data_IF_496533020958
#
_entry.id   IF_496533020958
#
_cell.length_a   1.000
_cell.length_b   1.000
_cell.length_c   1.000
_cell.angle_alpha   90.00
_cell.angle_beta   90.00
_cell.angle_gamma   90.00
#
_symmetry.space_group_name_H-M   'P 1'
#
loop_
_entity.id
_entity.type
_entity.pdbx_description
1 polymer ?
#
# COMPACT_ATOMS: atom_id res chain seq x y z
N UNK A 1 10.60 8.80 10.46
CA UNK A 1 9.31 7.96 10.89
C UNK A 1 8.13 7.27 9.60
N UNK A 2 8.03 6.06 9.89
CA UNK A 2 7.28 5.47 8.82
C UNK A 2 5.87 5.05 8.82
N UNK A 3 5.26 5.59 7.92
CA UNK A 3 3.90 5.43 8.23
C UNK A 3 3.42 4.12 7.27
N UNK A 4 2.62 3.69 7.41
CA UNK A 4 1.73 2.04 6.53
C UNK A 4 0.65 2.19 7.11
N UNK A 5 -0.35 2.34 5.76
CA UNK A 5 -1.54 2.25 5.62
C UNK A 5 -1.95 1.13 4.94
N UNK A 6 -3.18 -0.11 5.53
CA UNK A 6 -2.76 -1.40 5.28
C UNK A 6 -4.31 -1.35 5.22
N UNK A 7 -5.27 -2.53 4.26
CA UNK A 7 -6.41 -2.74 3.78
C UNK A 7 -5.90 -4.47 3.58
N UNK A 8 -7.50 -4.92 3.03
CA UNK A 8 -7.57 -6.33 2.89
C UNK A 8 -6.48 -6.44 1.73
N UNK A 9 -6.88 -6.04 0.38
CA UNK A 9 -6.13 -6.34 -1.02
C UNK A 9 -4.84 -5.67 -1.12
N UNK A 10 -4.57 -4.50 -0.52
CA UNK A 10 -3.48 -3.19 -0.74
C UNK A 10 -3.81 -2.44 -1.75
N UNK A 11 -4.87 -2.60 -2.46
CA UNK A 11 -5.11 -1.85 -4.03
C UNK A 11 -5.53 -0.67 -4.35
N UNK A 12 -6.39 -0.25 -3.14
CA UNK A 12 -7.62 0.94 -3.14
C UNK A 12 -7.69 1.56 -1.93
N UNK A 13 -8.36 0.99 -0.84
CA UNK A 13 -8.56 1.99 0.35
C UNK A 13 -7.06 2.40 1.01
N UNK A 14 -6.21 1.23 1.45
CA UNK A 14 -4.72 1.73 1.72
C UNK A 14 -3.92 2.73 1.00
N UNK A 15 -3.94 2.22 -0.40
CA UNK A 15 -3.25 3.27 -1.92
C UNK A 15 -4.04 4.39 -1.26
N UNK A 16 -5.55 4.84 -1.66
CA UNK A 16 -5.70 6.13 -1.50
C UNK A 16 -5.82 7.00 -0.32
N UNK A 17 -5.34 6.15 1.18
CA UNK A 17 -5.20 6.99 2.32
C UNK A 17 -3.99 7.27 2.08
N UNK A 18 -2.68 6.55 1.61
CA UNK A 18 -1.15 6.57 1.25
C UNK A 18 -1.11 8.35 0.18
N UNK A 19 -1.81 8.11 -1.02
CA UNK A 19 -1.98 9.59 -1.83
C UNK A 19 -2.45 10.70 -1.23
N UNK A 20 -3.26 10.43 -0.30
CA UNK A 20 -3.87 11.61 0.20
C UNK A 20 -3.17 11.86 1.13
N UNK A 21 -2.20 11.42 1.93
CA UNK A 21 -0.94 11.80 3.27
C UNK A 21 -0.28 12.75 2.60
N UNK A 22 -0.01 11.72 0.93
CA UNK A 22 1.97 12.69 0.07
C UNK A 22 0.52 13.76 -0.07
N UNK A 23 -0.21 14.47 -0.09
CA UNK A 23 -0.80 15.86 -1.04
C UNK A 23 -0.79 15.43 -2.12
N UNK A 24 -0.89 14.12 -3.11
CA UNK A 24 -1.18 13.90 -4.26
C UNK A 24 -2.28 14.02 -4.75
N UNK A 25 -3.71 13.82 -4.05
CA UNK A 25 -4.39 14.61 -4.54
C UNK A 25 -4.83 15.71 -3.96
N UNK A 26 -5.85 16.73 -4.72
CA UNK A 26 -6.02 17.91 -4.20
C UNK A 26 -7.28 17.57 -3.37
N UNK A 27 -7.46 18.64 -2.59
CA UNK A 27 -8.13 19.02 -1.84
C UNK A 27 -9.82 18.40 -1.65
N UNK A 28 -10.45 18.58 -3.09
CA UNK A 28 -11.25 18.29 -3.90
C UNK A 28 -11.36 17.53 -4.84
N UNK A 29 -10.67 16.11 -4.67
CA UNK A 29 -10.26 15.57 -5.98
C UNK A 29 -11.72 15.11 -6.81
N UNK A 30 -11.69 15.20 -7.93
CA UNK A 30 -12.82 14.05 -8.74
C UNK A 30 -13.12 12.90 -9.09
N UNK A 31 -13.50 12.23 -9.57
CA UNK A 31 -13.79 10.94 -9.60
C UNK A 31 -12.39 10.57 -10.70
N UNK A 32 -12.25 11.16 -12.00
CA UNK A 32 -11.09 10.29 -12.63
C UNK A 32 -10.12 10.93 -11.61
N UNK A 33 -9.36 12.06 -10.86
CA UNK A 33 -8.43 11.92 -10.14
C UNK A 33 -8.08 10.97 -9.78
N UNK A 34 -9.13 10.27 -8.98
CA UNK A 34 -9.09 9.15 -7.63
C UNK A 34 -8.50 8.09 -8.73
N UNK A 35 -8.98 7.72 -9.66
CA UNK A 35 -9.18 6.67 -10.97
C UNK A 35 -7.46 6.77 -11.62
N UNK A 36 -6.87 7.81 -11.38
CA UNK A 36 -5.25 8.48 -12.03
C UNK A 36 -4.43 8.22 -10.70
N UNK A 37 -4.71 8.26 -9.86
CA UNK A 37 -4.14 8.48 -8.98
C UNK A 37 -2.73 7.03 -8.69
N UNK A 38 -1.57 7.26 -8.35
CA UNK A 38 -0.39 6.76 -8.40
C UNK A 38 -1.06 5.25 -8.22
N UNK A 39 -0.87 3.99 -8.21
CA UNK A 39 -0.77 2.45 -8.07
C UNK A 39 -2.56 2.50 -7.57
N UNK A 40 -3.47 3.13 -7.78
CA UNK A 40 -4.42 2.42 -7.61
C UNK A 40 -5.04 1.31 -8.29
N UNK A 41 -5.70 0.13 -7.83
CA UNK A 41 -5.73 -0.94 -8.42
C UNK A 41 -5.22 -1.54 -9.75
N UNK A 42 -3.39 -1.60 -9.29
CA UNK A 42 -2.42 -1.79 -10.17
C UNK A 42 -1.60 -2.70 -9.41
N UNK A 43 -1.98 -2.94 -8.05
CA UNK A 43 -1.26 -4.10 -7.63
C UNK A 43 -0.69 -5.17 -8.16
N UNK A 44 0.10 -6.05 -8.35
CA UNK A 44 -0.40 -7.60 -8.84
C UNK A 44 -0.89 -8.44 -8.21
N UNK A 45 -1.45 -9.45 -8.61
CA UNK A 45 -1.46 -10.99 -7.81
C UNK A 45 -0.50 -11.29 -7.00
N UNK A 46 -0.80 -11.58 -5.90
CA UNK A 46 0.28 -12.17 -4.97
C UNK A 46 1.02 -10.71 -3.94
N UNK A 47 0.66 -9.39 -4.30
CA UNK A 47 1.51 -8.65 -3.57
C UNK A 47 0.88 -8.58 -2.05
N UNK A 48 0.34 -9.40 -1.54
CA UNK A 48 -0.67 -9.82 0.15
C UNK A 48 0.78 -9.73 0.51
N UNK A 49 0.83 -8.70 1.66
CA UNK A 49 2.21 -8.90 2.40
C UNK A 49 3.07 -8.10 2.22
N UNK A 50 3.42 -7.44 0.87
CA UNK A 50 4.04 -6.58 0.62
C UNK A 50 4.13 -4.79 0.64
N UNK A 51 5.07 -4.46 1.57
CA UNK A 51 4.92 -3.17 1.41
C UNK A 51 5.68 -2.29 0.31
N UNK A 52 4.48 -1.87 -0.46
CA UNK A 52 4.63 -1.11 -1.35
C UNK A 52 5.15 0.31 -0.99
N UNK A 53 6.35 0.80 -1.21
CA UNK A 53 6.45 2.23 -0.94
C UNK A 53 5.99 3.43 -1.63
N UNK A 54 5.31 4.20 -1.42
CA UNK A 54 4.50 5.66 -1.60
C UNK A 54 4.99 6.76 -1.80
N UNK A 55 5.96 6.54 -0.74
CA UNK A 55 6.78 8.01 -1.09
C UNK A 55 7.25 8.63 0.40
N UNK A 56 7.81 9.71 0.20
CA UNK A 56 8.32 10.80 1.42
C UNK A 56 7.12 11.81 1.20
N UNK A 57 6.91 12.24 2.47
CA UNK A 57 5.68 13.50 3.08
C UNK A 57 6.66 14.23 3.34
N UNK A 58 5.64 15.48 3.46
CA UNK A 58 6.74 17.08 3.58
C UNK A 58 7.29 16.99 5.32
N UNK A 59 7.00 16.00 6.03
CA UNK A 59 7.80 16.17 7.59
C UNK A 59 9.31 15.27 7.21
N UNK A 60 9.46 14.62 5.89
CA UNK A 60 10.70 13.13 5.67
C UNK A 60 10.42 12.03 6.17
N UNK A 61 9.11 12.04 6.90
CA UNK A 61 8.69 10.55 6.76
C UNK A 61 8.37 9.74 5.27
N UNK A 62 8.87 8.15 5.88
CA UNK A 62 8.75 7.23 4.52
C UNK A 62 6.40 6.43 4.43
N UNK A 63 6.34 6.61 3.99
CA UNK A 63 4.78 6.63 3.41
C UNK A 63 4.77 4.73 2.75
N UNK A 64 4.08 4.18 3.39
CA UNK A 64 4.03 2.62 2.63
C UNK A 64 2.52 1.99 2.80
N UNK A 65 1.47 1.25 1.81
CA UNK A 65 0.43 0.65 1.59
C UNK A 65 0.90 -0.99 1.60
N UNK A 66 0.18 -1.55 2.00
CA UNK A 66 0.41 -2.96 2.78
C UNK A 66 -0.79 -3.67 2.35
N UNK A 67 -1.25 -5.00 1.83
CA UNK A 67 -2.32 -5.16 1.68
C UNK A 67 -2.15 -6.90 2.70
N UNK A 68 -2.99 -7.19 3.99
CA UNK A 68 -2.89 -7.86 4.88
C UNK A 68 -4.29 -9.30 4.53
N UNK A 69 -5.04 -9.00 4.06
CA UNK A 69 -6.15 -10.15 3.98
C UNK A 69 -6.37 -10.66 5.41
N UNK A 70 -6.30 -11.85 5.82
CA UNK A 70 -6.76 -12.40 7.19
C UNK A 70 -5.19 -12.60 8.10
N UNK A 71 -4.41 -11.92 7.66
CA UNK A 71 -2.75 -11.47 8.20
C UNK A 71 -2.71 -10.43 8.85
N UNK A 72 -3.62 -9.70 9.63
CA UNK A 72 -3.36 -8.38 9.91
C UNK A 72 -2.91 -8.42 11.23
N UNK A 73 -3.63 -9.15 12.14
CA UNK A 73 -3.21 -9.17 13.38
C UNK A 73 -1.79 -10.08 13.74
N UNK A 74 -1.18 -11.20 12.51
CA UNK A 74 -0.36 -11.30 12.94
C UNK A 74 1.04 -10.49 12.36
N UNK A 75 1.04 -9.82 11.36
CA UNK A 75 1.25 -8.81 10.56
C UNK A 75 1.74 -7.67 11.68
N UNK A 76 0.70 -7.05 12.13
CA UNK A 76 0.60 -5.85 13.25
C UNK A 76 1.71 -6.29 14.51
N UNK A 77 1.50 -7.89 15.20
CA UNK A 77 2.24 -8.51 16.28
C UNK A 77 3.63 -8.62 15.30
N UNK A 78 4.16 -8.95 14.57
CA UNK A 78 5.41 -9.65 14.34
C UNK A 78 6.06 -8.05 13.93
N UNK A 79 5.64 -6.90 12.93
CA UNK A 79 5.92 -5.84 13.22
C UNK A 79 6.23 -4.59 14.45
N UNK A 80 5.44 -4.76 15.35
CA UNK A 80 5.83 -4.43 16.95
C UNK A 80 7.07 -5.47 17.23
N UNK A 81 6.95 -6.64 17.25
CA UNK A 81 8.18 -7.77 18.12
C UNK A 81 9.55 -7.14 17.00
N UNK A 82 9.60 -6.74 15.82
CA UNK A 82 10.58 -6.88 15.14
C UNK A 82 11.04 -5.30 15.20
N UNK A 83 10.19 -4.55 15.39
CA UNK A 83 10.51 -2.48 16.15
C UNK A 83 11.14 -2.76 17.69
N UNK A 84 11.04 -3.90 18.52
CA UNK A 84 11.36 -4.06 19.45
C UNK A 84 12.62 -4.90 19.46
N UNK A 85 12.52 -5.45 18.61
CA UNK A 85 13.64 -6.55 18.38
C UNK A 85 14.90 -5.65 18.11
N UNK A 86 14.65 -4.59 17.07
CA UNK A 86 16.00 -3.86 16.56
C UNK A 86 15.97 -2.54 17.14
N UNK A 87 15.52 -2.17 18.21
CA UNK A 87 15.56 -0.77 19.25
C UNK A 87 14.76 0.12 18.64
N UNK A 88 14.24 -0.05 17.92
CA UNK A 88 12.99 1.04 16.94
C UNK A 88 12.50 1.80 18.22
N UNK A 89 12.77 3.08 18.33
CA UNK A 89 11.54 3.81 18.85
C UNK A 89 9.87 3.71 18.56
N UNK A 90 9.34 3.59 20.02
CA UNK A 90 7.76 2.90 19.83
C UNK A 90 7.28 3.59 18.75
N UNK A 91 7.36 4.97 18.02
CA UNK A 91 6.70 5.62 17.27
C UNK A 91 7.78 5.67 15.73
N UNK A 92 8.28 5.00 15.87
CA UNK A 92 8.88 4.53 14.95
C UNK A 92 8.41 4.27 13.19
N UNK A 93 7.64 3.12 13.62
CA UNK A 93 6.23 2.77 12.26
C UNK A 93 5.31 2.87 12.93
N UNK A 94 4.24 3.92 12.30
CA UNK A 94 2.69 4.07 12.73
C UNK A 94 2.28 3.10 11.81
N UNK A 95 0.87 2.47 12.16
CA UNK A 95 0.23 1.37 11.34
C UNK A 95 -1.28 2.09 11.51
N UNK A 96 -1.34 2.38 10.21
CA UNK A 96 -3.05 2.93 9.79
C UNK A 96 -4.50 2.00 9.03
N UNK A 97 -4.81 1.49 10.09
CA UNK A 97 -6.03 0.80 9.56
C UNK A 97 -6.98 1.65 8.33
N UNK A 98 -7.27 1.08 6.95
CA UNK A 98 -7.88 1.82 5.87
C UNK A 98 -9.29 1.14 5.68
N UNK A 99 -8.61 0.02 5.83
CA UNK A 99 -10.45 -0.84 5.74
C UNK A 99 -11.77 -0.34 6.04
N UNK A 100 -11.48 0.28 7.25
CA UNK A 100 -13.04 1.38 7.89
C UNK A 100 -13.57 2.10 6.85
N UNK A 101 -12.51 2.61 5.99
CA UNK A 101 -12.95 3.47 4.60
C UNK A 101 -13.64 2.94 3.51
N UNK A 102 -13.84 1.65 3.44
CA UNK A 102 -14.37 0.79 2.97
C UNK A 102 -15.26 0.82 2.08
N UNK A 103 -16.32 0.74 1.19
CA UNK A 103 -18.09 0.61 1.44
C UNK A 103 -18.17 -0.50 0.42
N UNK A 104 -19.61 -0.94 0.00
CA UNK A 104 -19.98 -1.60 -0.62
C UNK A 104 -19.39 -2.12 -2.11
N UNK A 105 -19.42 -0.64 -2.41
CA UNK A 105 -19.34 -0.62 -3.74
C UNK A 105 -17.82 -0.38 -4.28
N UNK A 106 -16.61 -0.46 -3.32
CA UNK A 106 -15.44 -1.27 -3.10
C UNK A 106 -15.21 -2.57 -3.39
N UNK A 107 -16.10 -3.02 -2.37
CA UNK A 107 -16.17 -4.25 -2.21
C UNK A 107 -16.38 -5.08 -3.07
N UNK A 108 -17.85 -4.90 -3.75
CA UNK A 108 -18.22 -5.44 -4.90
C UNK A 108 -16.86 -5.31 -6.15
N UNK A 109 -16.52 -4.03 -6.15
CA UNK A 109 -15.56 -3.34 -7.53
C UNK A 109 -14.45 -4.02 -7.58
N UNK A 110 -13.75 -4.21 -6.50
CA UNK A 110 -12.96 -5.31 -5.98
C UNK A 110 -12.87 -6.43 -5.87
N UNK A 111 -14.01 -7.42 -5.91
CA UNK A 111 -14.12 -8.84 -5.75
C UNK A 111 -14.22 -8.61 -7.58
N UNK A 112 -15.37 -7.95 -8.29
CA UNK A 112 -14.75 -7.86 -9.67
C UNK A 112 -13.52 -7.78 -10.61
N UNK A 113 -12.75 -6.48 -10.25
CA UNK A 113 -11.72 -6.35 -10.63
C UNK A 113 -10.97 -7.82 -10.57
N UNK A 114 -10.25 -7.45 -8.77
CA UNK A 114 -9.10 -8.73 -8.37
C UNK A 114 -9.34 -10.10 -8.57
N UNK A 115 -10.68 -10.83 -8.24
CA UNK A 115 -11.17 -12.01 -7.80
C UNK A 115 -11.91 -12.85 -9.36
N UNK A 116 -12.34 -11.70 -9.98
CA UNK A 116 -13.17 -12.21 -11.39
C UNK A 116 -12.09 -11.81 -12.74
N UNK A 117 -10.87 -11.00 -12.30
CA UNK A 117 -10.15 -10.52 -13.62
C UNK A 117 -10.90 -9.17 -13.85
N UNK A 118 -12.35 -8.98 -14.33
CA UNK A 118 -13.63 -7.97 -14.45
C UNK A 118 -12.57 -6.57 -14.37
N UNK A 119 -11.78 -6.36 -14.72
CA UNK A 119 -10.87 -4.94 -14.34
C UNK A 119 -12.02 -3.81 -14.87
N UNK A 120 -12.94 -3.67 -16.25
CA UNK A 120 -13.39 -2.58 -17.21
C UNK A 120 -14.59 -2.42 -16.18
N UNK A 121 -15.85 -3.29 -15.55
CA UNK A 121 -16.41 -3.08 -14.75
C UNK A 121 -16.15 -2.88 -13.01
N UNK A 122 -15.17 -3.43 -12.89
CA UNK A 122 -14.66 -3.40 -11.28
C UNK A 122 -14.07 -1.92 -10.96
N UNK A 123 -12.90 -1.89 -11.83
CA UNK A 123 -12.43 -0.51 -11.43
C UNK A 123 -13.03 1.28 -11.41
N UNK A 124 -14.45 1.27 -12.41
CA UNK A 124 -14.37 2.19 -12.27
C UNK A 124 -16.05 2.56 -11.15
N UNK A 125 -15.95 0.65 -10.30
CA UNK A 125 -16.95 0.91 -9.27
C UNK A 125 -16.31 1.29 -7.72
N UNK A 126 -15.13 0.98 -8.10
CA UNK A 126 -14.11 0.97 -6.64
C UNK A 126 -13.75 2.53 -6.57
N UNK A 127 -13.29 2.94 -7.81
CA UNK A 127 -13.20 4.76 -8.07
C UNK A 127 -14.19 5.26 -7.52
N UNK A 128 -15.77 4.64 -7.15
CA UNK A 128 -16.58 5.50 -7.11
C UNK A 128 -16.95 5.75 -5.62
N UNK A 129 -16.68 4.24 -4.87
CA UNK A 129 -16.87 3.95 -3.81
C UNK A 129 -15.77 4.83 -3.13
N UNK A 130 -14.58 5.26 -3.82
CA UNK A 130 -13.07 5.57 -3.03
C UNK A 130 -13.62 7.09 -3.74
N UNK A 131 -13.98 7.70 -4.18
CA UNK A 131 -14.59 8.77 -4.37
C UNK A 131 -16.28 9.20 -3.38
N UNK A 132 -16.92 8.73 -3.14
CA UNK A 132 -17.66 8.79 -2.48
C UNK A 132 -17.33 8.63 -0.84
N UNK A 133 -16.44 7.32 -0.35
CA UNK A 133 -15.85 7.61 0.99
C UNK A 133 -14.85 8.73 1.29
N UNK A 134 -14.64 9.93 0.16
CA UNK A 134 -13.49 10.60 0.98
C UNK A 134 -13.73 11.46 2.20
N UNK A 135 -14.52 11.30 2.58
CA UNK A 135 -15.15 12.17 4.15
C UNK A 135 -13.97 11.14 5.10
N UNK A 136 -14.71 9.80 4.74
CA UNK A 136 -14.09 8.69 5.90
C UNK A 136 -12.02 9.17 5.76
N UNK A 137 -11.66 8.75 4.43
CA UNK A 137 -10.11 9.05 4.15
C UNK A 137 -9.67 10.23 4.64
N UNK A 138 -10.74 11.42 4.88
CA UNK A 138 -9.61 12.97 5.37
C UNK A 138 -9.57 12.29 7.16
N UNK A 139 -11.09 11.83 7.52
CA UNK A 139 -10.94 11.87 9.11
C UNK A 139 -9.71 10.81 9.46
N UNK A 140 -9.08 9.22 8.52
CA UNK A 140 -7.93 9.06 8.90
C UNK A 140 -6.64 9.65 8.60
N UNK A 141 -6.65 10.66 7.73
CA UNK A 141 -5.16 11.06 7.10
C UNK A 141 -5.38 12.36 8.10
N UNK A 142 -6.06 12.99 7.82
CA UNK A 142 -6.14 14.47 8.26
C UNK A 142 -5.22 14.59 9.87
N UNK A 143 -5.44 14.05 10.61
CA UNK A 143 -4.90 13.64 12.18
C UNK A 143 -3.41 12.86 12.03
N UNK A 144 -3.20 12.09 11.28
CA UNK A 144 -1.78 11.86 10.70
C UNK A 144 -0.56 12.78 10.02
N UNK A 145 -1.04 13.60 9.19
CA UNK A 145 -0.93 14.70 8.52
C UNK A 145 -0.47 15.65 9.76
N UNK A 146 -1.55 16.04 10.49
CA UNK A 146 -1.34 17.28 11.54
C UNK A 146 -0.47 17.38 12.91
N UNK A 147 -0.32 16.03 12.91
CA UNK A 147 1.10 15.48 13.97
C UNK A 147 2.14 15.30 13.11
N UNK A 148 2.80 15.33 11.63
CA UNK A 148 3.87 15.36 11.09
C UNK A 148 4.50 16.49 10.67
N UNK A 149 3.07 17.83 10.42
CA UNK A 149 3.41 19.12 10.51
C UNK A 149 4.95 19.32 10.90
N UNK A 150 5.99 19.99 10.35
CA UNK A 150 7.39 20.33 10.56
C UNK A 150 7.22 21.39 11.99
N UNK A 151 7.63 21.64 12.64
CA UNK A 151 8.04 22.53 14.06
C UNK A 151 8.14 24.23 13.13
N UNK A 152 8.70 24.30 11.68
CA UNK A 152 9.27 25.26 11.51
C UNK A 152 7.89 25.97 10.06
N UNK A 153 6.81 25.31 10.49
CA UNK A 153 5.51 25.85 9.69
C UNK A 153 4.22 25.47 10.94
N UNK A 154 4.58 26.06 11.96
CA UNK A 154 3.74 26.43 12.80
C UNK A 154 3.21 28.26 13.21
N UNK A 155 3.91 28.87 12.19
CA UNK A 155 3.94 30.23 11.96
C UNK A 155 3.91 30.55 10.97
N UNK A 156 2.88 30.80 10.27
CA UNK A 156 2.38 31.72 8.96
C UNK A 156 1.21 31.97 8.85
N UNK A 157 0.44 32.71 10.00
CA UNK A 157 -0.77 33.07 10.33
C UNK A 157 -0.29 34.45 9.61
N UNK A 158 -0.57 34.94 8.23
CA UNK A 158 -0.54 36.45 7.49
C UNK A 158 -0.59 36.06 6.38
N UNK A 159 -1.53 37.35 5.74
CA UNK A 159 -1.49 36.92 4.07
C UNK A 159 0.05 37.39 3.03
N UNK A 160 -0.11 36.68 2.22
CA UNK A 160 0.99 37.53 0.97
C UNK A 160 2.41 36.86 1.05
N UNK A 161 2.62 36.20 0.61
CA UNK A 161 3.88 36.07 -0.64
C UNK A 161 3.82 34.86 -1.19
N UNK A 162 4.12 35.31 -2.66
CA UNK A 162 4.57 33.96 -3.61
C UNK A 162 5.65 34.12 -3.39
N UNK A 163 6.28 32.91 -2.79
CA UNK A 163 7.67 32.97 -3.49
C UNK A 163 7.77 31.29 -4.21
N UNK A 164 8.69 31.76 -5.57
CA UNK A 164 8.99 30.93 -7.01
C UNK A 164 9.87 30.55 -5.86
N UNK A 165 10.19 29.00 -6.47
CA UNK A 165 11.55 28.16 -5.88
C UNK A 165 11.58 27.19 -7.07
N UNK A 166 12.52 27.84 -8.18
CA UNK A 166 13.21 26.84 -9.02
C UNK A 166 14.35 26.32 -7.99
N UNK A 167 13.75 24.43 -8.68
CA UNK A 167 15.46 23.71 -7.77
C UNK A 167 15.32 22.74 -9.47
N UNK A 168 16.88 23.15 -9.47
CA UNK A 168 17.47 22.70 -10.63
C UNK A 168 17.87 20.70 -10.68
N UNK A 169 17.55 20.35 -11.37
CA UNK A 169 17.82 19.08 -11.58
C UNK A 169 19.54 18.76 -10.99
N UNK A 170 19.26 17.43 -9.83
CA UNK A 170 20.14 17.15 -9.40
C UNK A 170 19.87 15.22 -9.61
N UNK A 171 21.00 14.79 -10.91
CA UNK A 171 21.02 13.52 -11.32
C UNK A 171 22.15 12.43 -9.58
N UNK A 172 21.52 11.42 -9.86
CA UNK A 172 22.31 10.79 -8.72
C UNK A 172 22.23 10.00 -7.47
N UNK A 173 21.06 9.43 -7.52
CA UNK A 173 20.68 8.40 -6.81
C UNK A 173 20.54 6.60 -7.10
N UNK A 174 21.49 6.08 -7.83
CA UNK A 174 21.17 4.73 -7.99
C UNK A 174 20.88 3.90 -6.72
N UNK A 175 19.81 3.59 -6.20
CA UNK A 175 19.41 2.56 -5.00
C UNK A 175 19.81 1.50 -5.91
N UNK A 176 20.65 0.50 -5.07
CA UNK A 176 20.88 -0.93 -5.67
C UNK A 176 20.14 -2.01 -5.62
N UNK A 177 20.10 -2.36 -7.13
CA UNK A 177 18.91 -3.62 -7.35
C UNK A 177 18.81 -5.00 -6.62
N UNK A 178 17.93 -5.20 -5.95
CA UNK A 178 17.80 -6.38 -4.97
C UNK A 178 18.08 -7.77 -5.78
N UNK A 179 18.80 -8.33 -5.72
CA UNK A 179 18.96 -9.66 -6.41
C UNK A 179 18.09 -10.43 -6.61
N UNK A 180 17.28 -10.97 -8.29
CA UNK A 180 16.83 -11.89 -8.32
C UNK A 180 17.27 -13.55 -8.45
N UNK A 181 17.30 -14.28 -7.47
CA UNK A 181 17.43 -15.43 -7.50
C UNK A 181 17.01 -16.30 -9.11
N UNK A 182 18.30 -15.92 -9.95
CA UNK A 182 17.99 -17.01 -11.07
C UNK A 182 17.78 -18.47 -10.87
N UNK A 183 16.31 -18.82 -11.58
CA UNK A 183 16.59 -20.24 -11.88
C UNK A 183 16.59 -20.80 -13.08
N UNK A 184 17.63 -21.60 -13.43
CA UNK A 184 17.81 -22.58 -14.66
C UNK A 184 17.29 -23.42 -14.14
N UNK A 185 16.63 -24.65 -14.95
CA UNK A 185 15.74 -25.64 -15.27
C UNK A 185 16.86 -26.65 -15.22
N UNK A 186 17.25 -27.66 -13.94
CA UNK A 186 18.20 -28.93 -14.48
C UNK A 186 17.16 -29.69 -14.06
N UNK A 187 17.12 -30.72 -15.38
CA UNK A 187 16.93 -32.24 -15.98
C UNK A 187 16.25 -33.36 -15.38
N UNK A 188 15.56 -33.75 -15.92
CA UNK A 188 14.21 -34.62 -15.44
C UNK A 188 14.49 -35.69 -14.58
N UNK A 189 13.70 -35.49 -13.76
CA UNK A 189 13.48 -36.17 -12.13
C UNK A 189 12.88 -38.01 -12.82
N UNK A 190 13.66 -38.57 -12.21
CA UNK A 190 13.38 -40.06 -12.25
C UNK A 190 12.36 -40.81 -12.07
N UNK A 191 11.21 -41.34 -12.64
CA UNK A 191 10.08 -41.80 -11.86
C UNK A 191 10.50 -43.08 -10.70
N UNK A 192 10.21 -43.12 -9.61
CA UNK A 192 10.39 -44.22 -8.88
C UNK A 192 9.35 -45.54 -9.30
N UNK A 193 10.01 -46.85 -10.14
CA UNK A 193 8.79 -47.58 -10.33
C UNK A 193 8.57 -48.54 -9.15
N UNK A 194 6.86 -48.53 -9.39
CA UNK A 194 6.49 -49.77 -8.52
C UNK A 194 6.57 -51.08 -7.69
N UNK A 195 7.35 -51.23 -6.71
CA UNK A 195 7.05 -52.52 -6.05
C UNK A 195 5.96 -53.56 -6.85
N UNK A 196 6.80 -54.45 -7.41
CA UNK A 196 6.15 -55.99 -7.68
C UNK A 196 4.69 -57.02 -6.97
N UNK A 197 3.80 -57.03 -7.92
CA UNK A 197 2.82 -57.69 -7.24
C UNK A 197 3.20 -59.26 -7.71
N UNK A 198 2.71 -59.98 -6.57
CA UNK A 198 2.69 -61.59 -6.41
C UNK A 198 2.91 -61.99 -4.85
N UNK A 199 2.71 -63.07 -4.86
CA UNK A 199 1.12 -63.97 -4.89
C UNK A 199 0.46 -64.35 -3.87
N UNK A 200 -1.15 -64.78 -3.94
CA UNK A 200 -2.09 -65.22 -3.32
C UNK A 200 -1.55 -66.37 -3.07
N UNK A 201 -1.99 -66.85 -1.81
CA UNK A 201 -2.42 -68.25 -0.86
C UNK A 201 -3.60 -68.38 0.00
N UNK A 202 -4.34 -68.88 -0.46
CA UNK A 202 -5.58 -69.47 0.04
C UNK A 202 -5.62 -69.01 1.45
#
# INVERSE_FOLDING_TARGET
MIHVYYCFGGAHTSVTAANLHLGRLPPRPTYRQILAQPHFDQLAHGSIGTFLFMGVDAAGHAVYSVGLEAGKERLARALADFAAAFGAAPDGLLLHPALPCANVLMRIGGFLSRRLGLVWPGRPLVGLGAWLALPRFRALVGPVVARCRPASLRSVDGPGAVADNGIRSEEGAEWPASPVPSSSPSGPEARPTPPASGPATS
#
